data_IF_123104761405
#
_entry.id   IF_123104761405
#
_cell.length_a   1.000
_cell.length_b   1.000
_cell.length_c   1.000
_cell.angle_alpha   90.00
_cell.angle_beta   90.00
_cell.angle_gamma   90.00
#
_symmetry.space_group_name_H-M   'P 1'
#
loop_
_entity.id
_entity.type
_entity.pdbx_description
1 polymer ?
#
# COMPACT_ATOMS: atom_id res chain seq x y z
N UNK A 1 13.16 -18.03 7.20
CA UNK A 1 14.55 -16.91 6.59
C UNK A 1 13.64 -15.23 6.49
N UNK A 2 13.97 -14.80 7.75
CA UNK A 2 13.32 -13.34 7.97
C UNK A 2 14.53 -12.53 7.23
N UNK A 3 13.68 -12.15 6.03
CA UNK A 3 15.26 -11.51 4.92
C UNK A 3 15.04 -9.69 6.12
N UNK A 4 16.11 -9.87 6.52
CA UNK A 4 16.94 -8.52 7.14
C UNK A 4 16.71 -7.30 6.25
N UNK A 5 15.32 -6.68 6.61
CA UNK A 5 15.59 -5.24 5.73
C UNK A 5 16.49 -4.06 5.23
N UNK A 6 17.50 -4.17 4.94
CA UNK A 6 18.58 -3.07 4.80
C UNK A 6 18.05 -1.58 5.36
N UNK A 7 18.39 -1.31 6.54
CA UNK A 7 18.37 -0.13 6.55
C UNK A 7 18.89 1.21 5.73
N UNK A 8 17.48 0.80 4.90
CA UNK A 8 17.67 2.06 3.89
C UNK A 8 17.10 3.32 3.84
N UNK A 9 18.51 4.12 4.37
CA UNK A 9 18.36 6.03 5.04
C UNK A 9 17.09 6.32 3.93
N UNK A 10 16.37 7.06 5.13
CA UNK A 10 15.42 8.20 4.12
C UNK A 10 16.04 8.90 2.95
N UNK A 11 15.28 8.81 2.42
CA UNK A 11 15.66 10.02 1.03
C UNK A 11 15.89 11.60 1.63
N UNK A 12 16.55 12.55 1.49
CA UNK A 12 16.91 13.64 2.69
C UNK A 12 15.19 14.40 2.16
N UNK A 13 14.42 14.22 1.38
CA UNK A 13 13.14 15.07 0.70
C UNK A 13 12.17 14.26 0.74
N UNK A 14 11.83 13.11 1.69
CA UNK A 14 11.28 11.98 1.11
C UNK A 14 9.82 13.05 2.21
N UNK A 15 9.04 12.77 1.56
CA UNK A 15 7.37 12.90 2.33
C UNK A 15 6.86 11.79 2.86
N UNK A 16 7.57 11.09 4.33
CA UNK A 16 6.79 9.74 4.65
C UNK A 16 5.54 9.80 4.89
N UNK A 17 4.98 9.10 4.04
CA UNK A 17 3.66 8.16 4.59
C UNK A 17 3.46 7.21 5.70
N UNK A 18 2.97 7.58 6.52
CA UNK A 18 2.40 6.67 7.34
C UNK A 18 1.54 6.24 7.80
N UNK A 19 1.60 4.62 8.28
CA UNK A 19 0.52 4.03 8.34
C UNK A 19 -0.17 4.26 10.05
N UNK A 20 -1.23 4.98 9.95
CA UNK A 20 -1.78 5.21 11.39
C UNK A 20 -2.62 4.04 11.62
N UNK A 21 -2.66 3.66 13.27
CA UNK A 21 -3.37 2.18 13.03
C UNK A 21 -4.30 3.03 14.38
N UNK A 22 -5.66 2.45 14.03
CA UNK A 22 -6.50 2.61 14.94
C UNK A 22 -7.36 1.49 15.19
N UNK A 23 -7.88 0.91 16.27
CA UNK A 23 -8.72 -0.07 16.77
C UNK A 23 -10.42 -0.20 16.35
N UNK A 24 -11.12 -0.46 15.85
CA UNK A 24 -12.35 -0.49 15.88
C UNK A 24 -12.99 -1.48 16.26
N UNK A 25 -13.81 -1.85 17.14
CA UNK A 25 -14.81 -2.65 17.72
C UNK A 25 -15.90 -3.11 16.90
N UNK A 26 -16.31 -4.60 16.53
CA UNK A 26 -16.87 -4.94 15.36
C UNK A 26 -18.39 -5.28 16.25
N UNK A 27 -19.47 -5.21 15.88
CA UNK A 27 -20.71 -5.36 16.28
C UNK A 27 -20.74 -6.39 16.65
N UNK A 28 -20.49 -7.88 16.10
CA UNK A 28 -20.33 -9.13 16.56
C UNK A 28 -19.37 -9.61 16.98
N UNK A 29 -18.35 -8.90 17.81
CA UNK A 29 -17.35 -9.05 18.62
C UNK A 29 -16.04 -9.16 17.87
N UNK A 30 -15.12 -8.89 18.32
CA UNK A 30 -13.84 -8.84 17.43
C UNK A 30 -13.36 -7.74 17.14
N UNK A 31 -12.28 -7.21 17.37
CA UNK A 31 -11.82 -6.23 16.56
C UNK A 31 -10.97 -6.13 15.07
N UNK A 32 -11.36 -4.95 14.48
CA UNK A 32 -10.63 -4.65 13.49
C UNK A 32 -9.40 -3.52 13.82
N UNK A 33 -8.56 -3.39 13.00
CA UNK A 33 -7.28 -2.53 12.82
C UNK A 33 -7.64 -2.06 11.44
N UNK A 34 -7.49 -0.63 11.92
CA UNK A 34 -8.15 0.45 10.54
C UNK A 34 -6.46 1.37 10.47
N UNK A 35 -5.95 0.76 9.38
CA UNK A 35 -4.76 1.25 8.66
C UNK A 35 -5.29 2.93 8.08
N UNK A 36 -4.58 3.95 8.38
CA UNK A 36 -4.45 5.24 7.54
C UNK A 36 -3.62 5.32 7.17
N UNK A 37 -3.59 5.76 5.96
CA UNK A 37 -2.29 6.29 5.35
C UNK A 37 -2.31 7.89 5.61
N UNK A 38 -1.37 8.30 6.06
CA UNK A 38 -1.25 9.77 5.91
C UNK A 38 -0.04 10.55 5.91
N UNK A 39 0.13 11.61 4.88
CA UNK A 39 1.91 11.68 5.35
C UNK A 39 1.95 13.20 5.75
N UNK A 40 0.73 13.73 6.53
CA UNK A 40 0.30 14.78 7.33
C UNK A 40 0.68 15.69 6.57
N UNK A 41 0.21 15.70 5.24
CA UNK A 41 -0.02 17.34 4.43
C UNK A 41 -1.85 16.85 3.89
N UNK A 42 -2.35 18.20 3.11
CA UNK A 42 -3.92 18.25 2.61
C UNK A 42 -3.89 17.19 1.68
N UNK A 43 -4.92 17.23 1.10
CA UNK A 43 -5.29 16.43 0.19
C UNK A 43 -4.70 17.03 -1.24
N UNK A 44 -4.46 18.15 -1.41
CA UNK A 44 -3.63 18.32 -2.82
C UNK A 44 -2.32 18.03 -3.07
N UNK A 45 -1.90 16.87 -1.63
CA UNK A 45 -0.38 16.71 -1.78
C UNK A 45 -0.85 14.91 -1.54
N UNK A 46 -0.56 14.45 -2.83
CA UNK A 46 -0.99 12.89 -2.36
C UNK A 46 -0.03 12.33 -1.20
N UNK A 47 -0.39 11.32 -0.97
CA UNK A 47 -0.12 10.45 -0.51
C UNK A 47 1.05 9.70 -1.20
N UNK A 48 2.63 9.23 -0.78
CA UNK A 48 3.03 8.53 -1.62
C UNK A 48 4.06 7.40 -1.26
N UNK A 49 4.38 6.59 -1.36
CA UNK A 49 5.35 5.46 -1.00
C UNK A 49 6.85 5.76 -1.33
N UNK A 50 7.42 5.94 -0.26
CA UNK A 50 9.19 6.13 -0.25
C UNK A 50 9.77 4.86 0.34
N UNK A 51 11.12 4.42 0.36
CA UNK A 51 11.90 3.67 1.23
C UNK A 51 11.31 3.76 3.05
N UNK A 52 11.27 4.96 3.61
CA UNK A 52 11.14 5.15 4.62
C UNK A 52 9.41 4.95 4.92
N UNK A 53 8.63 5.23 4.12
CA UNK A 53 7.28 4.71 4.11
C UNK A 53 6.55 3.54 3.84
N UNK A 54 7.53 2.56 2.90
CA UNK A 54 7.39 1.18 2.71
C UNK A 54 7.90 0.62 4.02
N UNK A 55 9.20 0.73 4.49
CA UNK A 55 9.48 0.79 5.64
C UNK A 55 8.69 0.53 6.83
N UNK A 56 8.23 1.79 7.18
CA UNK A 56 7.25 1.84 8.16
C UNK A 56 5.73 0.92 8.29
N UNK A 57 5.29 1.14 6.82
CA UNK A 57 4.10 -0.13 6.77
C UNK A 57 4.59 -1.30 6.88
N UNK A 58 5.63 -1.77 6.48
CA UNK A 58 5.93 -3.43 6.92
C UNK A 58 6.04 -3.13 8.37
N UNK A 59 7.04 -2.66 9.49
CA UNK A 59 7.06 -2.72 11.03
C UNK A 59 5.29 -2.80 11.36
N UNK A 60 4.28 -1.64 11.17
CA UNK A 60 2.95 -2.14 11.14
C UNK A 60 2.34 -3.06 10.70
N UNK A 61 2.64 -4.02 9.26
CA UNK A 61 1.97 -5.16 9.51
C UNK A 61 2.67 -6.27 10.23
N UNK A 62 3.94 -5.94 10.24
CA UNK A 62 4.36 -7.06 11.20
C UNK A 62 3.84 -7.32 12.90
N UNK A 63 3.33 -6.09 13.27
CA UNK A 63 3.11 -6.04 14.43
C UNK A 63 1.72 -6.43 14.66
N UNK A 64 0.77 -5.87 13.32
CA UNK A 64 -0.23 -6.25 13.25
C UNK A 64 -0.88 -8.20 12.96
N UNK A 65 0.39 -8.60 12.35
CA UNK A 65 0.39 -9.57 12.14
C UNK A 65 0.96 -10.55 13.54
N UNK A 66 1.60 -9.94 14.30
CA UNK A 66 1.78 -10.85 15.79
C UNK A 66 0.54 -10.37 16.79
N UNK A 67 -0.24 -9.59 16.34
CA UNK A 67 -1.67 -9.23 17.02
C UNK A 67 -2.68 -10.12 16.86
N UNK A 68 -2.89 -10.81 14.84
CA UNK A 68 -3.84 -11.46 14.84
C UNK A 68 -2.71 -13.48 15.02
N UNK A 69 -2.25 -13.32 15.10
CA UNK A 69 -1.56 -14.55 15.95
C UNK A 69 -1.61 -14.79 16.85
N UNK A 70 -1.73 -13.46 17.71
CA UNK A 70 -2.84 -13.70 19.36
C UNK A 70 -4.04 -13.71 19.38
N UNK A 71 -4.78 -13.64 18.05
CA UNK A 71 -6.44 -13.66 18.43
C UNK A 71 -6.66 -12.46 18.54
N UNK A 72 -5.98 -11.26 18.84
CA UNK A 72 -6.77 -10.11 19.19
C UNK A 72 -7.20 -9.74 17.86
N UNK A 73 -7.06 -9.89 16.81
CA UNK A 73 -7.23 -9.42 15.73
C UNK A 73 -8.74 -9.57 14.91
N UNK A 74 -9.87 -9.66 14.38
CA UNK A 74 -10.34 -10.75 13.34
C UNK A 74 -10.82 -9.89 12.02
N UNK A 75 -10.21 -8.57 12.10
CA UNK A 75 -9.37 -8.59 10.54
C UNK A 75 -8.61 -6.98 10.76
N UNK A 76 -8.19 -6.83 9.43
CA UNK A 76 -7.04 -5.41 9.02
C UNK A 76 -7.81 -5.10 8.21
N UNK A 77 -7.98 -3.79 8.08
CA UNK A 77 -8.45 -2.41 7.12
C UNK A 77 -7.60 -1.17 6.49
N UNK A 78 -7.27 -1.14 5.32
CA UNK A 78 -6.39 0.02 5.15
C UNK A 78 -7.42 1.45 4.11
N UNK A 79 -7.30 2.47 4.64
CA UNK A 79 -7.96 3.74 4.13
C UNK A 79 -6.76 4.34 3.89
N UNK A 80 -6.63 5.76 3.15
CA UNK A 80 -5.87 7.26 3.16
C UNK A 80 -6.50 8.08 3.87
N UNK A 81 -5.90 9.34 3.90
CA UNK A 81 -6.48 10.49 4.26
C UNK A 81 -7.41 11.13 3.64
N UNK A 82 -8.59 12.20 3.78
CA UNK A 82 -9.62 12.70 3.32
C UNK A 82 -9.32 12.77 1.36
N UNK A 83 -9.79 11.95 0.79
CA UNK A 83 -9.92 12.45 -0.79
C UNK A 83 -8.99 11.96 -1.40
N UNK A 84 -7.57 10.99 -0.49
CA UNK A 84 -6.56 10.24 -1.27
C UNK A 84 -6.48 8.85 -0.62
N UNK A 85 -6.57 7.42 -1.38
CA UNK A 85 -6.41 6.66 -0.76
C UNK A 85 -4.29 6.78 -0.44
N UNK A 86 -4.00 6.49 -2.01
CA UNK A 86 -2.17 6.27 -1.81
C UNK A 86 -2.00 6.73 -3.60
N UNK A 87 -1.39 7.21 -4.08
CA UNK A 87 -0.74 7.61 -5.04
C UNK A 87 0.42 7.04 -5.22
N UNK A 88 0.71 5.82 -5.84
CA UNK A 88 2.01 5.12 -6.04
C UNK A 88 3.28 5.47 -5.32
N UNK A 89 4.53 5.16 -6.34
CA UNK A 89 5.98 5.22 -5.66
C UNK A 89 6.14 6.50 -5.57
N UNK A 90 7.02 7.36 -4.97
CA UNK A 90 7.74 8.85 -4.80
C UNK A 90 8.56 9.09 -5.79
N UNK A 91 7.90 9.33 -7.04
CA UNK A 91 8.47 9.67 -8.56
C UNK A 91 9.81 10.25 -8.76
N UNK A 92 10.37 11.27 -7.26
CA UNK A 92 11.50 11.95 -7.13
C UNK A 92 12.40 10.56 -7.08
N UNK A 93 11.96 9.34 -6.50
CA UNK A 93 13.20 8.42 -6.43
C UNK A 93 13.23 7.95 -7.90
N UNK A 94 12.24 8.34 -9.03
CA UNK A 94 12.63 7.61 -10.12
C UNK A 94 13.44 8.59 -11.15
N UNK A 95 12.90 9.75 -10.85
CA UNK A 95 13.76 10.89 -11.53
C UNK A 95 15.52 10.75 -11.14
N UNK A 96 15.86 10.52 -10.14
CA UNK A 96 17.23 10.75 -9.49
C UNK A 96 18.28 9.53 -10.42
N UNK A 97 17.67 9.13 -10.94
CA UNK A 97 18.82 8.01 -11.90
C UNK A 97 19.55 7.28 -11.49
N UNK A 98 18.66 6.88 -10.50
CA UNK A 98 19.13 5.64 -9.97
C UNK A 98 19.59 3.97 -10.86
N UNK A 99 20.61 3.79 -10.23
CA UNK A 99 21.37 2.61 -10.76
C UNK A 99 20.31 1.48 -10.67
N UNK A 100 20.64 0.64 -11.10
CA UNK A 100 19.36 -1.02 -11.92
C UNK A 100 19.49 -1.44 -10.60
N UNK A 101 20.80 -1.66 -9.40
CA UNK A 101 19.83 -2.67 -8.47
C UNK A 101 19.32 -1.49 -7.61
N UNK A 102 19.15 -0.40 -7.24
CA UNK A 102 18.66 0.88 -6.71
C UNK A 102 17.03 0.37 -6.60
N UNK A 103 16.48 0.61 -8.23
CA UNK A 103 15.31 0.48 -8.89
C UNK A 103 15.40 -0.77 -8.34
N UNK A 104 15.66 -2.10 -8.67
CA UNK A 104 15.26 -3.69 -8.34
C UNK A 104 14.78 -3.65 -6.92
N UNK A 105 15.82 -2.74 -5.82
CA UNK A 105 15.73 -3.15 -4.68
C UNK A 105 14.57 -2.13 -4.02
N UNK A 106 13.91 -0.92 -4.82
CA UNK A 106 12.75 -0.32 -4.48
C UNK A 106 11.48 -1.31 -4.81
N UNK A 107 11.16 -1.57 -6.08
CA UNK A 107 10.45 -2.73 -6.71
C UNK A 107 10.31 -4.03 -6.08
N UNK A 108 10.82 -4.68 -5.35
CA UNK A 108 11.43 -5.81 -4.11
C UNK A 108 10.79 -5.20 -3.12
N UNK A 109 11.42 -4.35 -2.93
CA UNK A 109 11.14 -3.65 -1.30
C UNK A 109 9.34 -3.44 -1.20
N UNK A 110 8.67 -2.61 -2.47
CA UNK A 110 7.23 -2.62 -2.07
C UNK A 110 6.47 -3.80 -2.48
N UNK A 111 6.61 -4.36 -3.29
CA UNK A 111 6.01 -5.74 -3.54
C UNK A 111 6.81 -6.97 -1.97
N UNK A 112 7.64 -7.08 -1.36
CA UNK A 112 7.46 -7.62 -0.25
C UNK A 112 6.51 -7.14 0.70
N UNK A 113 6.40 -5.89 1.15
CA UNK A 113 5.57 -5.25 2.18
C UNK A 113 4.15 -5.68 1.59
N UNK A 114 3.82 -5.05 0.44
CA UNK A 114 2.21 -5.53 0.28
C UNK A 114 1.59 -6.72 0.09
N UNK A 115 2.57 -7.86 -0.28
CA UNK A 115 2.04 -9.12 -0.48
C UNK A 115 1.87 -9.79 1.37
N UNK A 116 2.62 -8.90 2.11
CA UNK A 116 1.58 -9.16 3.96
C UNK A 116 0.30 -9.28 4.15
N UNK A 117 -0.22 -8.29 3.30
CA UNK A 117 -1.34 -8.30 3.69
C UNK A 117 -2.45 -9.38 3.19
N UNK A 118 -1.88 -9.95 2.04
CA UNK A 118 -2.88 -11.10 1.79
C UNK A 118 -2.09 -12.67 2.89
N UNK A 119 -1.38 -12.13 3.64
CA UNK A 119 -0.40 -13.33 4.74
C UNK A 119 -0.92 -13.08 5.83
N UNK A 120 -1.33 -12.05 6.37
CA UNK A 120 -1.92 -11.66 7.89
C UNK A 120 -2.85 -13.02 8.46
N UNK A 121 -3.55 -13.85 8.36
CA UNK A 121 -4.24 -15.04 8.46
C UNK A 121 -5.66 -14.28 8.80
N UNK A 122 -6.22 -12.99 8.53
CA UNK A 122 -7.50 -12.39 8.85
C UNK A 122 -7.77 -11.75 7.33
N UNK A 123 -9.33 -11.59 7.05
CA UNK A 123 -9.33 -10.75 6.42
C UNK A 123 -9.12 -9.59 6.34
N UNK A 124 -8.37 -8.98 5.13
CA UNK A 124 -7.80 -7.33 4.43
C UNK A 124 -8.82 -6.64 3.47
N UNK A 125 -9.11 -6.20 4.27
CA UNK A 125 -9.63 -4.71 2.95
C UNK A 125 -9.08 -3.47 2.98
N UNK A 126 -9.42 -3.02 1.88
CA UNK A 126 -9.32 -1.65 1.18
C UNK A 126 -10.53 -1.06 1.18
N UNK A 127 -10.88 0.16 1.56
CA UNK A 127 -11.25 1.22 1.91
C UNK A 127 -10.95 2.32 1.08
N UNK A 128 -11.04 2.24 -0.29
CA UNK A 128 -10.54 3.54 -1.36
C UNK A 128 -11.27 4.26 -1.36
N UNK A 129 -11.12 5.23 -0.26
CA UNK A 129 -12.34 6.33 -0.05
C UNK A 129 -11.22 7.79 -1.10
N UNK A 130 -10.47 7.54 -1.76
CA UNK A 130 -9.80 8.95 -2.54
C UNK A 130 -9.04 7.92 -3.86
N UNK A 131 -8.43 8.66 -4.25
CA UNK A 131 -7.53 8.69 -5.76
C UNK A 131 -6.52 7.16 -5.35
N UNK A 132 -6.49 6.69 -5.66
CA UNK A 132 -5.68 5.59 -5.70
C UNK A 132 -5.14 4.91 -7.01
N UNK A 133 -3.99 5.23 -7.11
CA UNK A 133 -3.10 5.23 -8.38
C UNK A 133 -1.69 4.52 -8.16
N UNK A 134 -1.12 3.45 -9.40
CA UNK A 134 -0.20 3.13 -9.39
C UNK A 134 -0.14 2.01 -8.03
N UNK A 135 1.31 2.51 -7.65
CA UNK A 135 1.49 1.05 -6.10
C UNK A 135 0.26 1.78 -5.23
N UNK A 136 -0.52 2.75 -4.97
CA UNK A 136 -1.47 2.82 -4.13
C UNK A 136 -2.80 1.67 -4.65
N UNK A 137 -2.98 1.77 -5.73
CA UNK A 137 -4.35 0.49 -6.33
C UNK A 137 -3.69 -0.82 -6.31
N UNK A 138 -2.24 -1.14 -6.12
CA UNK A 138 -1.90 -2.64 -5.76
C UNK A 138 -1.35 -2.47 -4.73
N UNK A 139 -1.52 -1.63 -3.63
CA UNK A 139 -1.90 -2.08 -2.10
C UNK A 139 -3.16 -2.46 -2.01
N UNK A 140 -3.96 -2.00 -2.82
CA UNK A 140 -5.18 -2.21 -2.49
C UNK A 140 -5.75 -3.93 -3.26
N UNK A 141 -4.66 -3.89 -4.22
CA UNK A 141 -5.18 -5.46 -4.92
C UNK A 141 -5.11 -6.46 -4.23
N UNK A 142 -3.70 -6.30 -2.63
CA UNK A 142 -2.83 -7.22 -2.02
C UNK A 142 -4.17 -7.11 -1.49
N UNK A 143 -5.35 -6.53 -1.22
CA UNK A 143 -6.18 -6.85 -0.06
C UNK A 143 -7.27 -7.98 -0.47
N UNK A 144 -7.73 -8.84 0.26
CA UNK A 144 -8.39 -10.00 0.42
C UNK A 144 -9.64 -9.24 -0.42
N UNK A 145 -10.44 -8.14 0.22
CA UNK A 145 -11.74 -7.18 -0.14
C UNK A 145 -11.45 -5.86 -0.48
N UNK A 146 -12.18 -5.17 -1.58
CA UNK A 146 -11.92 -3.92 -1.67
C UNK A 146 -13.58 -3.03 -2.16
N UNK A 147 -13.65 -2.19 -1.12
CA UNK A 147 -14.81 -1.15 -1.48
C UNK A 147 -13.98 -0.16 -2.10
N UNK A 148 -14.85 0.89 -2.76
CA UNK A 148 -14.47 1.38 -3.69
C UNK A 148 -15.78 2.67 -3.29
N UNK A 149 -15.52 4.09 -3.23
CA UNK A 149 -16.67 4.62 -2.85
C UNK A 149 -16.94 5.48 -4.67
N UNK A 150 -17.80 5.36 -4.42
CA UNK A 150 -18.54 6.15 -5.62
C UNK A 150 -17.86 8.13 -6.20
N UNK A 151 -17.60 8.61 -5.07
CA UNK A 151 -16.99 9.65 -4.99
C UNK A 151 -15.47 9.87 -5.36
N UNK A 152 -15.00 8.68 -5.88
CA UNK A 152 -13.70 8.65 -5.87
C UNK A 152 -13.22 8.93 -7.89
N UNK A 153 -12.19 10.02 -7.67
CA UNK A 153 -11.92 10.81 -9.23
C UNK A 153 -11.27 9.30 -9.83
N UNK A 154 -10.36 8.82 -9.36
CA UNK A 154 -9.42 7.90 -10.50
C UNK A 154 -8.92 6.80 -9.73
N UNK A 155 -8.85 5.61 -10.35
CA UNK A 155 -8.29 4.56 -9.81
C UNK A 155 -8.04 3.66 -11.14
N UNK A 156 -6.33 3.59 -11.39
CA UNK A 156 -5.67 3.11 -12.46
C UNK A 156 -3.99 2.48 -12.11
N UNK A 157 -3.86 1.85 -12.98
CA UNK A 157 -2.35 1.91 -13.52
C UNK A 157 -1.77 2.51 -14.13
N UNK A 158 -1.40 3.48 -14.45
CA UNK A 158 -1.02 4.74 -15.09
C UNK A 158 0.67 4.90 -15.53
N UNK A 159 1.67 3.15 -15.09
CA UNK A 159 3.00 3.28 -15.09
C UNK A 159 3.43 2.81 -16.60
N UNK A 160 2.14 2.94 -17.61
CA UNK A 160 2.58 2.91 -18.80
C UNK A 160 2.80 4.14 -19.27
N UNK A 161 2.26 5.88 -19.01
CA UNK A 161 1.89 6.99 -19.28
C UNK A 161 3.77 7.41 -18.80
N UNK A 162 4.61 6.58 -18.39
CA UNK A 162 5.44 6.87 -17.41
C UNK A 162 6.73 6.28 -18.22
N UNK A 163 6.55 4.99 -19.15
CA UNK A 163 7.48 4.14 -19.68
C UNK A 163 8.50 3.14 -18.17
N UNK A 164 6.83 3.06 -17.64
CA UNK A 164 7.17 1.97 -16.71
C UNK A 164 6.02 0.64 -16.55
N UNK A 165 6.50 -0.33 -15.78
CA UNK A 165 5.38 -1.19 -15.60
C UNK A 165 4.85 -1.30 -14.31
N UNK A 166 3.53 -1.49 -13.65
CA UNK A 166 3.16 -1.86 -12.39
C UNK A 166 4.00 -2.90 -11.80
N UNK A 167 4.68 -2.92 -10.59
CA UNK A 167 5.88 -3.26 -10.42
C UNK A 167 5.59 -3.92 -8.78
N UNK A 168 4.81 -3.54 -8.05
CA UNK A 168 4.15 -3.99 -7.08
C UNK A 168 3.20 -4.90 -7.19
N UNK A 169 2.76 -5.58 -8.15
CA UNK A 169 1.58 -6.73 -8.41
C UNK A 169 0.92 -6.51 -9.15
N UNK A 170 0.56 -5.07 -9.46
CA UNK A 170 -0.41 -4.87 -10.59
C UNK A 170 -0.72 -5.30 -11.95
N UNK A 171 0.60 -5.42 -12.29
CA UNK A 171 0.47 -6.89 -13.13
C UNK A 171 0.07 -8.07 -13.60
N UNK A 172 0.08 -8.72 -12.70
CA UNK A 172 -0.27 -9.73 -11.86
C UNK A 172 -1.73 -10.19 -11.31
N UNK A 173 -2.17 -9.43 -10.27
CA UNK A 173 -3.41 -8.76 -9.20
C UNK A 173 -4.44 -8.57 -10.05
N UNK A 174 -4.46 -7.12 -11.04
CA UNK A 174 -5.82 -6.83 -11.89
C UNK A 174 -6.43 -7.79 -12.82
N UNK A 175 -5.10 -8.61 -13.66
CA UNK A 175 -5.70 -9.45 -14.76
C UNK A 175 -6.26 -10.78 -14.09
N UNK A 176 -6.12 -11.25 -13.32
CA UNK A 176 -6.20 -12.42 -12.26
C UNK A 176 -7.70 -11.97 -11.85
N UNK A 177 -7.85 -10.51 -11.47
CA UNK A 177 -9.17 -10.21 -10.77
C UNK A 177 -10.40 -9.67 -11.59
N UNK A 178 -10.14 -9.28 -12.80
CA UNK A 178 -11.01 -8.68 -13.91
C UNK A 178 -11.04 -9.19 -15.15
N UNK A 179 -10.21 -10.35 -15.22
CA UNK A 179 -10.05 -10.46 -16.89
C UNK A 179 -9.06 -9.70 -17.27
N UNK A 180 -7.61 -10.46 -18.43
CA UNK A 180 -6.90 -9.75 -18.91
C UNK A 180 -7.33 -8.56 -20.06
N UNK A 181 -8.08 -9.21 -20.58
CA UNK A 181 -9.12 -7.47 -21.60
C UNK A 181 -9.88 -6.61 -20.71
N UNK A 182 -9.94 -6.46 -19.61
CA UNK A 182 -10.08 -5.60 -18.83
C UNK A 182 -9.44 -4.90 -18.11
N UNK A 183 -8.28 -5.75 -18.31
CA UNK A 183 -6.86 -4.78 -16.72
C UNK A 183 -5.88 -4.24 -18.12
N UNK A 184 -6.32 -4.32 -19.46
CA UNK A 184 -5.68 -3.38 -20.56
C UNK A 184 -6.52 -2.18 -20.89
#
# INVERSE_FOLDING_TARGET
>A
MTATIPQQSALPDEVVTRALVHDVALPGGGRLALVTLDNGRDHTRPSTFGPAGLAGLAEVLDGLKARVDAGELAAVAITGKPFIFAVGADLTMVAAGREREQALAVGRLGHDVFRRLGELGVPSFAFVNGAAMGGGLELALHCSYRTISSAVPAVALPECFLGLVPGWGGTYLLPNLVGPERAL
#
